data_IF_558982711291
#
_entry.id   IF_558982711291
#
_cell.length_a   1.000
_cell.length_b   1.000
_cell.length_c   1.000
_cell.angle_alpha   90.00
_cell.angle_beta   90.00
_cell.angle_gamma   90.00
#
_symmetry.space_group_name_H-M   'P 1'
#
loop_
_entity.id
_entity.type
_entity.pdbx_description
1 polymer ?
#
# COMPACT_ATOMS: atom_id res chain seq x y z
N UNK A 1 -4.39 20.71 4.37
CA UNK A 1 -3.83 20.39 3.36
C UNK A 1 -4.92 19.88 2.57
N UNK A 2 -4.79 19.79 1.12
CA UNK A 2 -5.92 19.15 0.51
C UNK A 2 -5.45 17.81 -0.49
N UNK A 3 -6.32 16.76 -0.13
CA UNK A 3 -5.92 15.27 -0.94
C UNK A 3 -7.33 14.96 -2.07
N UNK A 4 -6.37 15.11 -3.18
CA UNK A 4 -6.90 15.06 -4.29
C UNK A 4 -6.69 13.40 -5.31
N UNK A 5 -7.79 13.23 -5.17
CA UNK A 5 -7.70 11.60 -5.84
C UNK A 5 -7.20 11.38 -7.00
N UNK A 6 -6.75 10.70 -8.10
CA UNK A 6 -6.19 10.46 -8.90
C UNK A 6 -5.73 8.65 -9.76
N UNK A 7 -5.75 7.99 -8.93
CA UNK A 7 -5.77 6.63 -9.20
C UNK A 7 -5.97 5.71 -8.17
N UNK A 8 -5.84 4.56 -8.43
CA UNK A 8 -6.13 3.11 -7.19
C UNK A 8 -5.15 2.19 -7.35
N UNK A 9 -5.07 1.94 -5.86
CA UNK A 9 -3.96 0.96 -6.05
C UNK A 9 -4.85 -0.28 -5.79
N UNK A 10 -4.21 -1.59 -5.60
CA UNK A 10 -4.55 -3.15 -5.05
C UNK A 10 -3.44 -3.26 -3.82
N UNK A 11 -3.82 -3.11 -2.56
CA UNK A 11 -2.94 -3.39 -1.34
C UNK A 11 -3.24 -4.73 -1.07
N UNK A 12 -2.21 -6.00 -0.95
CA UNK A 12 -1.96 -6.94 -0.98
C UNK A 12 -0.95 -7.45 0.28
N UNK A 13 -0.10 -8.23 0.20
CA UNK A 13 0.36 -8.53 1.01
C UNK A 13 1.36 -9.48 0.24
N UNK A 14 2.78 -9.28 0.25
CA UNK A 14 4.41 -10.26 -0.07
C UNK A 14 4.94 -11.23 0.64
N UNK A 15 5.20 -11.89 0.40
CA UNK A 15 5.69 -13.52 1.27
C UNK A 15 7.14 -13.80 0.34
N UNK A 16 8.09 -14.39 0.59
CA UNK A 16 9.08 -14.95 -0.32
C UNK A 16 9.09 -16.10 -1.29
N UNK A 17 9.14 -16.10 -2.12
CA UNK A 17 9.16 -17.61 -3.01
C UNK A 17 9.59 -19.02 -2.69
N UNK A 18 10.63 -18.80 -1.93
CA UNK A 18 11.14 -19.66 -1.48
C UNK A 18 11.25 -19.95 0.21
N UNK A 19 9.49 -19.05 0.38
CA UNK A 19 9.74 -19.02 2.43
C UNK A 19 8.55 -19.99 2.54
N UNK A 20 8.11 -19.97 3.79
CA UNK A 20 6.98 -21.06 4.71
C UNK A 20 6.12 -20.22 4.26
N UNK A 21 5.62 -19.36 4.04
CA UNK A 21 4.35 -18.41 4.65
C UNK A 21 3.62 -18.87 3.06
N UNK A 22 2.35 -19.10 3.20
CA UNK A 22 1.76 -19.44 1.79
C UNK A 22 1.53 -18.04 0.79
N UNK A 23 1.20 -18.44 -0.59
CA UNK A 23 1.19 -16.99 -1.74
C UNK A 23 -0.17 -17.17 -1.66
N UNK A 24 -1.02 -17.94 -1.10
CA UNK A 24 -2.48 -18.08 -0.98
C UNK A 24 -3.18 -18.01 0.03
N UNK A 25 -3.96 -17.06 0.96
CA UNK A 25 -3.90 -17.29 2.31
C UNK A 25 -5.71 -16.04 1.98
N UNK A 26 -6.52 -16.98 3.38
CA UNK A 26 -8.05 -15.89 2.98
C UNK A 26 -7.79 -14.61 4.20
N UNK A 27 -8.62 -13.77 4.07
CA UNK A 27 -8.36 -12.22 4.53
C UNK A 27 -8.52 -12.50 6.07
N UNK A 28 -9.38 -13.91 6.29
CA UNK A 28 -9.30 -14.78 8.22
C UNK A 28 -7.82 -14.90 8.10
N UNK A 29 -7.52 -15.38 7.89
CA UNK A 29 -5.98 -16.00 7.81
C UNK A 29 -4.74 -14.82 8.03
N UNK A 30 -5.15 -13.70 7.32
CA UNK A 30 -4.59 -12.67 7.56
C UNK A 30 -4.26 -12.01 8.67
N UNK A 31 -5.63 -11.59 8.67
CA UNK A 31 -5.90 -10.73 10.10
C UNK A 31 -5.36 -11.90 11.53
N UNK A 32 -5.43 -13.10 11.39
CA UNK A 32 -5.32 -13.75 12.75
C UNK A 32 -3.49 -13.84 12.68
N UNK A 33 -2.95 -13.61 11.56
CA UNK A 33 -1.46 -13.63 11.34
C UNK A 33 -0.97 -12.00 12.27
N UNK A 34 -1.72 -10.97 11.49
CA UNK A 34 -1.51 -9.51 11.98
C UNK A 34 -1.68 -9.26 13.68
N UNK A 35 -3.12 -10.18 13.76
CA UNK A 35 -3.23 -10.54 15.67
C UNK A 35 -2.21 -11.33 16.64
N UNK A 36 -1.19 -11.51 16.38
CA UNK A 36 -0.38 -12.48 16.66
C UNK A 36 -0.98 -13.89 16.81
N UNK A 37 -2.04 -14.20 16.45
CA UNK A 37 -2.91 -15.43 16.47
C UNK A 37 -1.73 -16.68 15.68
N UNK A 38 -0.89 -16.16 15.12
CA UNK A 38 -0.49 -17.23 14.31
C UNK A 38 1.04 -17.29 14.48
N UNK A 39 1.85 -17.81 16.01
CA UNK A 39 3.52 -17.70 16.19
C UNK A 39 4.13 -17.94 15.19
N UNK A 40 3.96 -19.23 13.91
CA UNK A 40 4.86 -19.98 12.69
C UNK A 40 5.01 -18.74 12.04
N UNK A 41 4.35 -17.64 11.71
CA UNK A 41 4.54 -16.29 10.83
C UNK A 41 4.23 -15.20 11.18
N UNK A 42 5.58 -14.43 11.04
CA UNK A 42 6.12 -13.19 11.77
C UNK A 42 5.45 -12.00 10.23
N UNK A 43 4.47 -11.17 11.52
CA UNK A 43 3.99 -10.06 10.29
C UNK A 43 4.96 -8.98 10.60
N UNK A 44 5.66 -8.57 9.01
CA UNK A 44 5.89 -7.67 9.05
C UNK A 44 5.72 -6.25 8.37
N UNK A 45 5.30 -5.41 9.73
CA UNK A 45 4.28 -3.89 9.58
C UNK A 45 5.43 -2.76 9.08
N UNK A 46 4.90 -2.09 7.64
CA UNK A 46 6.07 -1.31 7.28
C UNK A 46 5.77 -0.03 8.51
N UNK A 47 6.83 1.04 8.08
CA UNK A 47 7.08 2.45 8.97
C UNK A 47 6.30 3.08 9.27
N UNK A 48 6.12 3.58 10.09
CA UNK A 48 4.86 4.40 10.87
C UNK A 48 4.75 5.89 9.99
N UNK A 49 3.91 6.54 9.34
CA UNK A 49 3.75 7.49 8.76
C UNK A 49 3.23 7.29 7.36
N UNK A 50 3.44 5.95 7.30
CA UNK A 50 3.09 5.41 5.50
C UNK A 50 1.33 5.08 4.91
N UNK A 51 1.57 5.60 4.05
CA UNK A 51 -0.09 5.19 3.58
C UNK A 51 -0.58 3.84 3.41
N UNK A 52 0.42 2.88 3.47
CA UNK A 52 0.36 1.35 3.47
C UNK A 52 -0.19 0.62 4.57
N UNK A 53 0.92 1.30 5.46
CA UNK A 53 0.66 0.56 6.42
C UNK A 53 -0.70 1.11 7.46
N UNK A 54 -1.23 2.67 7.47
CA UNK A 54 -2.43 2.94 7.20
C UNK A 54 -3.54 2.19 6.96
N UNK A 55 -3.37 1.72 5.75
CA UNK A 55 -4.75 1.04 5.02
C UNK A 55 -4.93 -0.12 5.12
N UNK A 56 -3.09 -0.79 5.48
CA UNK A 56 -3.43 -2.16 6.04
C UNK A 56 -3.67 -2.46 7.21
N UNK A 57 -3.78 -1.31 8.10
CA UNK A 57 -3.97 -1.62 10.01
C UNK A 57 -5.27 -1.98 9.56
N UNK A 58 -5.89 -0.67 8.66
CA UNK A 58 -7.67 -1.06 8.62
C UNK A 58 -7.69 -1.80 7.82
N UNK A 59 -7.43 -2.80 7.05
CA UNK A 59 -7.83 -3.23 6.07
C UNK A 59 -7.73 -4.95 7.67
N UNK A 60 -7.13 -5.04 8.18
CA UNK A 60 -6.93 -5.88 9.25
C UNK A 60 -7.81 -5.48 10.86
N UNK A 61 -8.25 -4.87 10.80
CA UNK A 61 -8.97 -4.11 12.15
C UNK A 61 -8.23 -4.11 13.57
N UNK A 62 -6.81 -3.57 12.83
CA UNK A 62 -6.09 -3.27 14.35
C UNK A 62 -6.02 -1.32 13.79
N UNK A 63 -5.68 -1.13 15.03
CA UNK A 63 -5.38 0.46 14.82
C UNK A 63 -3.94 0.53 15.72
N UNK A 64 -3.48 1.64 15.47
CA UNK A 64 -2.06 2.09 16.03
C UNK A 64 -2.02 2.42 17.24
N UNK A 65 -3.28 2.92 18.07
CA UNK A 65 -2.93 2.89 19.03
C UNK A 65 -2.83 1.75 19.74
N UNK A 66 -3.57 0.20 20.03
CA UNK A 66 -3.45 -0.89 20.00
C UNK A 66 -2.50 -1.57 20.11
N UNK A 67 -1.52 -1.27 18.95
CA UNK A 67 0.38 -1.28 18.67
C UNK A 67 0.87 -0.68 19.70
N UNK A 68 0.72 0.20 20.02
CA UNK A 68 1.23 1.56 21.12
C UNK A 68 1.08 0.95 21.80
N UNK A 69 -0.25 0.40 22.96
CA UNK A 69 -0.31 -0.07 23.95
C UNK A 69 0.22 -1.45 23.84
N UNK A 70 0.83 -1.85 23.16
CA UNK A 70 1.29 -3.60 23.25
C UNK A 70 0.50 -4.50 23.25
N UNK A 71 -0.90 -3.97 22.61
CA UNK A 71 -1.73 -5.67 22.67
C UNK A 71 -1.36 -6.76 21.44
N UNK A 72 -0.15 -6.01 20.63
CA UNK A 72 0.21 -7.12 19.17
C UNK A 72 1.70 -6.94 19.31
N UNK A 73 2.14 -7.82 20.11
CA UNK A 73 3.41 -8.06 20.61
C UNK A 73 4.35 -8.60 19.34
N UNK A 74 3.73 -8.98 18.34
CA UNK A 74 4.37 -9.73 17.09
C UNK A 74 4.46 -8.81 15.95
N UNK A 75 3.58 -6.79 15.97
CA UNK A 75 3.78 -5.87 15.48
C UNK A 75 5.05 -5.35 15.81
N UNK A 76 5.27 -5.37 17.13
CA UNK A 76 6.62 -4.51 17.84
C UNK A 76 7.85 -4.58 17.48
N UNK A 77 8.43 -3.45 16.85
CA UNK A 77 10.00 -3.84 16.35
C UNK A 77 10.50 -4.40 17.36
N UNK A 78 11.56 -5.51 17.08
CA UNK A 78 12.41 -6.48 17.79
C UNK A 78 13.44 -5.19 18.71
N UNK A 79 13.91 -5.04 19.95
CA UNK A 79 14.70 -3.84 19.94
C UNK A 79 16.32 -4.44 19.37
N UNK A 80 16.86 -5.73 19.75
CA UNK A 80 17.89 -5.96 19.57
C UNK A 80 17.75 -6.77 18.23
N UNK A 81 18.08 -6.50 16.92
CA UNK A 81 19.05 -6.92 16.12
C UNK A 81 18.03 -7.52 14.85
N UNK A 82 16.57 -7.85 15.28
CA UNK A 82 15.70 -7.76 14.34
C UNK A 82 15.87 -7.70 12.87
N UNK A 83 15.11 -8.43 11.89
CA UNK A 83 15.05 -8.74 10.66
C UNK A 83 15.07 -6.98 9.93
N UNK A 84 14.71 -5.99 10.08
CA UNK A 84 14.73 -4.75 10.18
C UNK A 84 16.22 -3.82 11.90
N UNK A 85 17.08 -4.15 11.04
CA UNK A 85 17.78 -3.70 12.48
C UNK A 85 17.50 -1.95 13.07
N UNK A 86 16.55 -2.11 13.99
CA UNK A 86 15.93 -0.42 14.48
C UNK A 86 14.56 0.02 13.84
N UNK A 87 14.45 -0.42 12.50
CA UNK A 87 13.86 0.20 11.70
C UNK A 87 12.91 -0.55 11.31
N UNK A 88 11.81 -0.32 10.97
CA UNK A 88 10.36 -1.20 10.21
C UNK A 88 10.62 -1.23 9.07
N UNK A 89 10.57 -2.15 8.16
CA UNK A 89 10.46 -2.19 7.13
C UNK A 89 10.08 -1.22 5.90
N UNK A 90 11.32 -0.64 4.98
CA UNK A 90 10.79 0.32 4.15
C UNK A 90 9.31 -0.11 3.11
N UNK A 91 8.26 0.83 2.76
CA UNK A 91 7.32 0.53 1.85
C UNK A 91 7.83 -0.22 0.72
N UNK A 92 7.14 -1.17 -0.28
CA UNK A 92 7.53 -1.56 -1.48
C UNK A 92 9.14 -2.40 -1.54
N UNK A 93 9.45 -2.58 -0.29
CA UNK A 93 11.27 -3.27 -0.50
C UNK A 93 10.95 -4.51 0.55
N UNK A 94 11.39 -5.35 -0.57
CA UNK A 94 11.26 -6.91 0.06
C UNK A 94 12.33 -7.91 0.39
N UNK A 95 13.72 -7.09 -0.14
CA UNK A 95 14.76 -7.57 -0.25
C UNK A 95 15.30 -7.91 1.22
N UNK A 96 14.83 -7.79 2.43
CA UNK A 96 15.29 -8.14 3.94
C UNK A 96 13.79 -9.02 4.18
N UNK A 97 12.80 -9.27 3.64
CA UNK A 97 12.25 -10.20 4.09
C UNK A 97 12.52 -11.62 4.34
N UNK A 98 12.33 -12.41 5.61
CA UNK A 98 12.67 -13.31 6.09
C UNK A 98 11.60 -15.20 5.39
N UNK A 99 11.99 -16.10 5.53
CA UNK A 99 11.14 -16.80 4.65
C UNK A 99 9.82 -17.44 5.73
N UNK A 100 9.78 -16.38 6.96
CA UNK A 100 8.10 -17.16 7.71
C UNK A 100 7.46 -15.73 8.03
N UNK A 101 8.15 -14.79 7.27
CA UNK A 101 7.45 -13.12 7.08
C UNK A 101 6.43 -12.60 6.61
N UNK A 102 6.05 -12.38 6.26
CA UNK A 102 5.04 -11.71 5.74
C UNK A 102 4.61 -10.19 5.81
N UNK A 103 4.26 -9.47 4.57
CA UNK A 103 4.46 -7.91 5.04
C UNK A 103 3.47 -7.39 3.60
N UNK A 104 3.04 -6.22 4.07
CA UNK A 104 1.91 -5.11 3.50
C UNK A 104 2.39 -5.01 2.09
N UNK A 105 2.10 -4.88 0.87
CA UNK A 105 2.50 -4.79 -0.75
C UNK A 105 1.56 -4.12 -1.30
N UNK A 106 2.20 -2.83 -2.14
CA UNK A 106 1.13 -2.02 -3.72
C UNK A 106 1.21 -3.27 -4.23
N UNK A 107 0.17 -3.81 -5.10
CA UNK A 107 0.47 -4.67 -6.35
C UNK A 107 0.34 -3.41 -7.74
N UNK A 108 0.31 -2.24 -7.31
CA UNK A 108 0.69 -1.60 -8.95
C UNK A 108 2.49 -1.33 -8.67
N UNK A 109 2.81 -1.25 -7.13
CA UNK A 109 4.48 -1.11 -7.04
C UNK A 109 4.94 -2.34 -7.37
N UNK A 110 4.76 -3.10 -7.12
CA UNK A 110 4.98 -5.02 -7.61
C UNK A 110 5.63 -4.62 -9.07
N UNK A 111 4.08 -4.67 -9.58
CA UNK A 111 4.11 -4.49 -11.58
C UNK A 111 5.09 -3.54 -11.79
N UNK A 112 5.07 -2.59 -11.33
CA UNK A 112 6.15 -1.31 -11.69
C UNK A 112 7.59 -1.94 -11.62
N UNK A 113 7.81 -2.72 -10.56
CA UNK A 113 9.46 -3.52 -10.20
C UNK A 113 9.77 -4.46 -11.36
N UNK A 114 8.29 -5.05 -11.31
CA UNK A 114 8.43 -6.31 -12.67
C UNK A 114 8.87 -6.03 -13.91
N UNK A 115 8.37 -5.16 -14.18
CA UNK A 115 8.28 -4.71 -15.67
C UNK A 115 9.36 -3.28 -16.08
N UNK A 116 10.11 -3.11 -14.83
CA UNK A 116 11.76 -2.13 -14.95
C UNK A 116 10.66 -0.86 -14.78
N UNK A 117 10.44 -0.37 -14.71
CA UNK A 117 9.16 0.62 -14.45
C UNK A 117 10.02 1.65 -13.43
N UNK A 118 10.33 0.73 -12.16
CA UNK A 118 10.65 1.27 -10.96
C UNK A 118 11.72 0.24 -10.64
N UNK A 119 12.75 1.22 -10.01
CA UNK A 119 13.64 0.16 -9.34
C UNK A 119 13.48 -1.04 -8.39
N UNK A 120 13.62 -2.06 -8.89
CA UNK A 120 13.36 -3.64 -8.36
C UNK A 120 14.01 -3.82 -6.72
N UNK A 121 13.30 -3.85 -6.24
CA UNK A 121 13.32 -3.54 -4.56
C UNK A 121 12.66 -5.11 -3.97
N UNK A 122 12.26 -5.91 -4.91
CA UNK A 122 11.51 -7.06 -4.55
C UNK A 122 12.52 -8.03 -3.95
N UNK A 123 13.26 -8.25 -4.09
CA UNK A 123 14.32 -9.51 -3.47
C UNK A 123 13.52 -10.67 -4.26
N UNK A 124 13.67 -11.62 -3.05
CA UNK A 124 12.93 -12.83 -3.63
C UNK A 124 11.04 -12.77 -3.25
N UNK A 125 10.71 -11.34 -2.55
CA UNK A 125 9.26 -11.43 -2.34
C UNK A 125 8.77 -11.70 -3.63
N UNK A 126 7.15 -12.07 -3.24
CA UNK A 126 5.94 -11.84 -4.24
C UNK A 126 4.92 -11.89 -4.04
N UNK A 127 3.87 -11.23 -4.14
CA UNK A 127 2.47 -10.91 -4.15
C UNK A 127 1.67 -12.27 -3.60
N UNK A 128 0.91 -12.37 -2.49
CA UNK A 128 0.29 -12.89 -2.47
C UNK A 128 -1.08 -12.87 -2.78
N UNK A 129 -1.60 -14.00 -3.16
CA UNK A 129 -3.34 -13.79 -3.18
C UNK A 129 -3.96 -14.07 -2.30
N UNK A 130 -5.54 -13.14 -1.72
CA UNK A 130 -6.37 -13.24 -1.07
C UNK A 130 -8.06 -13.55 -1.33
N UNK A 131 -8.64 -14.90 -0.47
CA UNK A 131 -9.40 -15.01 -0.91
C UNK A 131 -9.88 -15.85 -2.20
N UNK A 132 -8.08 -16.58 -3.11
CA UNK A 132 -8.35 -16.61 -4.11
C UNK A 132 -8.60 -15.75 -5.28
N UNK A 133 -8.49 -14.37 -5.00
CA UNK A 133 -8.66 -13.77 -5.82
C UNK A 133 -7.55 -12.88 -6.43
N UNK A 134 -6.90 -12.42 -7.29
CA UNK A 134 -5.72 -12.30 -8.19
C UNK A 134 -5.47 -10.38 -7.77
N UNK A 135 -4.93 -9.75 -6.67
CA UNK A 135 -4.80 -8.71 -6.19
C UNK A 135 -4.20 -7.91 -7.68
N UNK A 136 -5.22 -6.89 -8.44
CA UNK A 136 -4.84 -5.96 -9.21
C UNK A 136 -6.22 -5.44 -9.57
N UNK A 137 -6.16 -3.99 -9.76
CA UNK A 137 -6.86 -2.83 -9.38
C UNK A 137 -7.83 -3.16 -11.27
N UNK A 138 -7.57 -4.00 -11.85
CA UNK A 138 -8.69 -4.55 -12.86
C UNK A 138 -9.70 -5.47 -12.30
N UNK A 139 -9.31 -5.86 -11.18
CA UNK A 139 -10.13 -7.39 -10.77
C UNK A 139 -11.38 -6.53 -9.98
N UNK A 140 -12.05 -6.55 -10.13
CA UNK A 140 -13.59 -6.18 -9.52
C UNK A 140 -14.02 -6.98 -8.39
N UNK A 141 -13.59 -8.09 -8.08
CA UNK A 141 -13.46 -8.90 -7.04
C UNK A 141 -12.68 -8.96 -5.98
N UNK A 142 -11.92 -7.81 -6.00
CA UNK A 142 -10.62 -8.00 -4.83
C UNK A 142 -10.97 -6.31 -4.40
N UNK A 143 -11.38 -6.76 -2.70
CA UNK A 143 -11.65 -6.33 -1.87
C UNK A 143 -11.09 -4.95 -1.22
N UNK A 144 -9.64 -5.14 -1.29
CA UNK A 144 -8.68 -4.00 -0.68
C UNK A 144 -7.88 -3.34 -2.05
N UNK A 145 -9.04 -2.14 -2.60
CA UNK A 145 -8.08 -1.36 -3.05
C UNK A 145 -8.77 0.07 -2.75
N UNK A 146 -7.81 0.63 -2.51
CA UNK A 146 -7.70 2.45 -2.34
C UNK A 146 -7.67 3.11 -3.12
N UNK A 147 -7.59 4.59 -3.37
CA UNK A 147 -7.52 5.90 -3.90
C UNK A 147 -6.21 5.68 -3.38
N UNK A 148 -5.56 6.33 -4.57
CA UNK A 148 -4.33 7.38 -4.36
C UNK A 148 -4.38 8.79 -4.46
N UNK A 149 -3.91 9.39 -3.87
CA UNK A 149 -3.88 10.96 -3.31
C UNK A 149 -2.46 11.43 -3.90
N UNK A 150 -2.80 13.06 -4.41
CA UNK A 150 -1.63 13.72 -4.50
C UNK A 150 -1.90 14.82 -3.07
N UNK A 151 -1.10 15.51 -2.69
CA UNK A 151 -1.79 15.94 -1.14
C UNK A 151 -0.89 17.32 -1.68
N UNK A 152 -1.32 18.85 -1.48
CA UNK A 152 -0.99 20.11 -2.21
C UNK A 152 -1.49 21.19 -0.44
N UNK A 153 -0.79 22.25 -0.84
CA UNK A 153 -1.40 23.23 0.48
C UNK A 153 -2.92 23.74 -0.29
N UNK A 154 -3.90 23.97 1.10
CA UNK A 154 -5.17 23.91 0.60
C UNK A 154 -5.19 25.51 -0.28
N UNK A 155 -4.35 26.47 0.30
CA UNK A 155 -3.87 27.77 -0.93
C UNK A 155 -3.99 27.60 -1.80
N UNK A 156 -3.47 26.44 -2.80
CA UNK A 156 -3.15 26.46 -3.90
C UNK A 156 -4.66 25.95 -4.83
N UNK A 157 -5.38 25.37 -3.99
CA UNK A 157 -6.30 24.87 -4.95
C UNK A 157 -7.48 25.98 -5.56
N UNK A 158 -6.98 26.88 -5.14
CA UNK A 158 -7.82 28.07 -5.74
C UNK A 158 -6.92 28.94 -6.66
N UNK A 159 -5.77 29.14 -6.42
CA UNK A 159 -4.78 29.90 -7.05
C UNK A 159 -4.66 28.89 -8.75
N UNK A 160 -5.71 29.54 -9.44
CA UNK A 160 -5.63 28.91 -11.06
C UNK A 160 -3.87 28.89 -11.49
N UNK A 161 -3.34 30.44 -11.44
CA UNK A 161 -2.16 30.11 -11.46
C UNK A 161 -0.89 29.38 -11.33
N UNK A 162 -1.16 29.06 -10.02
CA UNK A 162 -0.03 28.07 -9.44
C UNK A 162 0.19 26.95 -10.48
N UNK A 163 1.83 26.37 -10.15
CA UNK A 163 2.00 24.90 -10.79
C UNK A 163 1.17 24.00 -10.35
N UNK A 164 0.87 23.96 -9.47
CA UNK A 164 0.10 22.82 -8.15
C UNK A 164 -1.16 22.61 -9.02
N UNK A 165 -2.33 23.96 -8.72
CA UNK A 165 -3.01 23.90 -9.51
C UNK A 165 -3.49 23.40 -10.94
N UNK A 166 -2.89 24.00 -11.89
CA UNK A 166 -2.26 23.32 -13.18
C UNK A 166 -2.44 21.84 -13.29
N UNK A 167 -1.49 21.40 -11.98
CA UNK A 167 -0.64 19.93 -12.60
C UNK A 167 -2.00 18.92 -11.97
N UNK A 168 -2.46 19.15 -10.44
CA UNK A 168 -3.40 18.51 -9.83
C UNK A 168 -4.73 18.56 -9.81
N UNK A 169 -5.33 20.05 -9.84
CA UNK A 169 -6.96 20.17 -9.41
C UNK A 169 -7.77 20.39 -10.89
N UNK A 170 -8.33 19.21 -10.90
CA UNK A 170 -9.94 19.37 -11.64
C UNK A 170 -9.46 18.01 -12.62
N UNK A 171 -10.48 18.16 -12.98
CA UNK A 171 -10.71 16.95 -14.42
C UNK A 171 -9.82 16.94 -15.46
N UNK A 172 -9.71 18.89 -15.83
CA UNK A 172 -8.69 18.51 -16.91
C UNK A 172 -7.13 18.82 -16.61
N UNK A 173 -6.77 18.14 -15.42
CA UNK A 173 -5.46 18.74 -14.70
C UNK A 173 -4.19 17.53 -16.12
N UNK A 174 -2.92 18.15 -15.46
CA UNK A 174 -2.41 17.17 -16.03
C UNK A 174 -2.21 15.86 -15.61
N UNK A 175 -2.40 15.89 -14.33
CA UNK A 175 -2.28 14.07 -13.56
C UNK A 175 -3.54 13.55 -14.20
N UNK A 176 -4.39 14.41 -14.51
CA UNK A 176 -6.02 13.29 -14.90
C UNK A 176 -6.03 12.83 -16.14
N UNK A 177 -5.38 13.49 -16.69
CA UNK A 177 -4.38 13.29 -18.09
C UNK A 177 -3.76 12.57 -18.29
N UNK A 178 -2.90 12.12 -17.48
CA UNK A 178 -2.00 11.23 -17.60
C UNK A 178 -1.97 9.60 -17.52
N UNK A 179 -3.53 9.48 -17.30
CA UNK A 179 -3.69 8.26 -17.30
C UNK A 179 -2.98 6.74 -17.60
N UNK A 180 -2.80 7.04 -18.74
CA UNK A 180 -1.64 5.90 -19.34
C UNK A 180 -0.36 5.74 -19.07
N UNK A 181 0.30 6.99 -18.67
CA UNK A 181 1.80 6.89 -18.03
C UNK A 181 1.26 6.25 -15.97
N UNK A 182 0.19 6.67 -15.90
CA UNK A 182 -0.43 5.96 -14.10
C UNK A 182 -0.68 4.21 -14.30
N UNK A 183 -1.38 3.70 -15.42
CA UNK A 183 -1.47 2.79 -15.68
C UNK A 183 -0.26 2.06 -16.22
N UNK A 184 1.04 2.44 -16.78
CA UNK A 184 2.48 1.80 -17.21
C UNK A 184 2.87 1.95 -16.12
N UNK A 185 2.27 2.33 -14.93
CA UNK A 185 2.73 2.33 -13.26
C UNK A 185 2.54 1.17 -12.74
N UNK A 186 1.13 0.44 -13.35
CA UNK A 186 0.17 -0.36 -12.60
C UNK A 186 -0.71 0.35 -11.78
N UNK A 187 -0.97 1.30 -11.56
CA UNK A 187 -1.94 2.01 -10.90
C UNK A 187 -3.28 1.70 -11.70
N UNK A 188 -3.96 1.50 -11.25
CA UNK A 188 -5.68 1.54 -12.11
C UNK A 188 -6.46 3.19 -12.04
N UNK A 189 -7.32 3.18 -12.85
CA UNK A 189 -8.56 4.36 -12.87
C UNK A 189 -8.87 3.99 -11.41
N UNK A 190 -9.71 5.91 -11.35
CA UNK A 190 -10.61 5.92 -9.71
C UNK A 190 -11.93 4.93 -10.51
N UNK A 191 -12.46 4.12 -9.18
CA UNK A 191 -13.75 3.54 -9.67
C UNK A 191 -14.93 4.69 -9.76
N UNK A 192 -14.43 5.90 -9.16
CA UNK A 192 -15.21 7.14 -9.94
C UNK A 192 -14.42 8.38 -10.62
N UNK A 193 -14.65 8.13 -12.44
CA UNK A 193 -13.59 8.74 -12.93
C UNK A 193 -13.86 10.25 -12.76
N UNK A 194 -15.24 10.87 -12.80
CA UNK A 194 -15.40 12.35 -12.50
C UNK A 194 -14.45 13.00 -10.92
N UNK A 195 -14.34 11.72 -9.78
CA UNK A 195 -13.70 12.16 -8.40
C UNK A 195 -12.02 12.40 -8.99
N UNK A 196 -11.76 12.44 -9.91
CA UNK A 196 -10.08 12.82 -10.25
C UNK A 196 -9.90 14.28 -10.54
N UNK A 197 -8.83 14.73 -9.63
CA UNK A 197 -8.47 16.41 -9.53
C UNK A 197 -9.71 17.26 -8.36
N UNK A 198 -11.05 16.55 -7.86
CA UNK A 198 -11.46 16.76 -6.46
C UNK A 198 -10.91 17.22 -5.66
N UNK A 199 -10.95 18.37 -5.01
CA UNK A 199 -10.70 18.63 -3.84
C UNK A 199 -11.97 19.06 -2.59
N UNK A 200 -12.84 18.52 -2.31
CA UNK A 200 -13.32 18.02 -1.54
C UNK A 200 -12.99 17.46 -0.47
N UNK A 201 -12.02 16.65 -0.55
CA UNK A 201 -11.16 16.26 0.78
C UNK A 201 -9.98 17.09 1.38
N UNK A 202 -10.19 17.45 2.79
CA UNK A 202 -9.54 18.45 3.54
C UNK A 202 -9.00 17.85 4.57
N UNK A 203 -7.80 17.92 5.24
CA UNK A 203 -6.85 17.81 6.77
C UNK A 203 -6.62 18.67 7.38
#
# INVERSE_FOLDING_TARGET
MTWIPFATDALTFAVRDDGDVPRELTKAQIVAIFKCEVPSIQPAIVQVGSGTRSSWLNYVGITQAEIDAGQYQCLVPEKDGGTFPGNLPQEHDGRELKKNQIMPYSAAVYQAQVYGTAPDRRGSAVIGVVDGIVPTVINSGFGNVRDMYNIIPTDKVTDTNSLEYKVFVGPDSEVCKAKPSINLQGFGDLRDASKCGDTSSRS
#
